data_IF_720062879351
#
_entry.id   IF_720062879351
#
_cell.length_a   1.000
_cell.length_b   1.000
_cell.length_c   1.000
_cell.angle_alpha   90.00
_cell.angle_beta   90.00
_cell.angle_gamma   90.00
#
_symmetry.space_group_name_H-M   'P 1'
#
loop_
_entity.id
_entity.type
_entity.pdbx_description
1 polymer ?
#
# COMPACT_ATOMS: atom_id res chain seq x y z
N UNK A 1 1.77 -24.35 5.81
CA UNK A 1 2.42 -23.18 6.61
C UNK A 1 1.93 -23.83 8.00
N UNK A 2 1.91 -23.39 8.71
CA UNK A 2 1.38 -23.37 10.32
C UNK A 2 0.30 -22.02 10.60
N UNK A 3 -0.46 -22.07 11.35
CA UNK A 3 -1.48 -20.81 12.08
C UNK A 3 -0.34 -19.77 12.16
N UNK A 4 0.64 -19.76 12.74
CA UNK A 4 0.99 -18.50 13.57
C UNK A 4 2.10 -17.97 12.49
N UNK A 5 2.72 -19.03 11.61
CA UNK A 5 3.87 -18.33 10.55
C UNK A 5 2.57 -17.88 9.55
N UNK A 6 1.86 -17.91 9.37
CA UNK A 6 0.68 -16.93 8.58
C UNK A 6 0.80 -16.25 8.96
N UNK A 7 0.03 -15.98 10.23
CA UNK A 7 -0.20 -14.42 10.92
C UNK A 7 1.00 -14.36 10.59
N UNK A 8 2.10 -14.25 11.38
CA UNK A 8 3.12 -13.14 11.27
C UNK A 8 3.72 -13.05 9.71
N UNK A 9 3.62 -13.79 8.81
CA UNK A 9 3.95 -13.20 7.05
C UNK A 9 2.87 -12.33 6.80
N UNK A 10 1.33 -12.37 7.33
CA UNK A 10 0.24 -11.59 6.96
C UNK A 10 1.01 -10.23 7.65
N UNK A 11 0.50 -10.40 8.53
CA UNK A 11 1.38 -8.91 9.49
C UNK A 11 2.44 -8.08 8.97
N UNK A 12 3.33 -8.70 8.91
CA UNK A 12 4.25 -8.30 8.17
C UNK A 12 4.22 -7.81 6.62
N UNK A 13 3.77 -8.33 5.81
CA UNK A 13 3.15 -8.04 4.77
C UNK A 13 2.55 -7.02 4.83
N UNK A 14 1.05 -6.86 5.88
CA UNK A 14 0.46 -5.22 5.88
C UNK A 14 1.58 -4.14 6.64
N UNK A 15 2.38 -4.52 7.20
CA UNK A 15 3.74 -3.56 7.39
C UNK A 15 4.78 -3.46 6.53
N UNK A 16 4.83 -4.24 5.44
CA UNK A 16 5.59 -3.81 4.32
C UNK A 16 4.53 -2.99 3.18
N UNK A 17 3.33 -3.39 3.16
CA UNK A 17 2.39 -2.48 2.07
C UNK A 17 2.59 -0.78 2.95
N UNK A 18 2.50 -0.49 3.91
CA UNK A 18 2.27 0.14 4.71
C UNK A 18 3.81 1.22 4.66
N UNK A 19 4.42 0.80 4.94
CA UNK A 19 6.18 1.34 4.64
C UNK A 19 6.64 2.06 3.49
N UNK A 20 6.31 0.50 2.68
CA UNK A 20 6.57 1.24 0.89
C UNK A 20 6.03 2.24 0.71
N UNK A 21 4.86 2.64 0.75
CA UNK A 21 3.74 3.35 0.33
C UNK A 21 3.76 4.72 1.15
N UNK A 22 4.27 4.80 2.78
CA UNK A 22 4.90 5.68 3.28
C UNK A 22 5.57 6.64 2.96
N UNK A 23 7.01 5.34 2.82
CA UNK A 23 8.22 5.97 2.11
C UNK A 23 8.10 6.50 0.77
N UNK A 24 7.11 6.15 -0.32
CA UNK A 24 7.26 6.81 -1.62
C UNK A 24 6.59 8.47 -1.53
N UNK A 25 5.60 8.57 -0.37
CA UNK A 25 5.22 9.84 -0.07
C UNK A 25 6.35 10.88 0.44
N UNK A 26 6.94 10.25 1.16
CA UNK A 26 7.71 11.46 2.21
C UNK A 26 8.65 11.74 0.90
N UNK A 27 9.51 10.96 0.10
CA UNK A 27 10.43 11.42 -1.61
C UNK A 27 9.69 12.58 -2.08
N UNK A 28 8.36 13.00 -2.03
CA UNK A 28 7.58 13.92 -2.60
C UNK A 28 7.35 15.31 -1.60
N UNK A 29 7.82 15.28 -0.47
CA UNK A 29 8.14 16.36 0.02
C UNK A 29 8.87 17.61 -0.19
N UNK A 30 8.62 18.76 -0.13
CA UNK A 30 9.22 19.53 -0.85
C UNK A 30 8.96 19.79 -2.42
N UNK A 31 8.39 18.39 -2.86
CA UNK A 31 8.20 18.35 -4.77
C UNK A 31 6.86 18.70 -5.17
N UNK A 32 5.46 18.53 -4.40
CA UNK A 32 4.34 18.70 -4.67
C UNK A 32 4.03 20.08 -5.09
N UNK A 33 2.92 20.35 -6.13
CA UNK A 33 2.47 21.14 -6.73
C UNK A 33 2.07 22.98 -6.23
N UNK A 34 2.05 22.78 -5.07
CA UNK A 34 1.26 23.30 -3.99
C UNK A 34 1.57 22.85 -2.04
N UNK A 35 1.25 24.28 -1.68
CA UNK A 35 1.98 23.93 -0.05
C UNK A 35 0.76 22.81 0.59
N UNK A 36 -0.39 22.85 0.12
CA UNK A 36 -1.81 22.38 1.02
C UNK A 36 -1.77 21.16 0.39
N UNK A 37 -1.55 20.81 -0.62
CA UNK A 37 -1.51 19.25 -1.17
C UNK A 37 0.14 18.53 -0.74
N UNK A 38 1.09 19.20 -0.54
CA UNK A 38 2.02 18.72 0.53
C UNK A 38 1.82 18.29 1.65
N UNK A 39 1.16 19.71 2.48
CA UNK A 39 0.77 19.41 3.37
C UNK A 39 -0.12 17.87 4.06
N UNK A 40 -1.32 17.59 2.90
CA UNK A 40 -1.72 16.68 3.38
C UNK A 40 -0.91 15.15 2.54
N UNK A 41 -0.19 15.00 1.17
CA UNK A 41 0.84 14.32 1.13
C UNK A 41 1.60 13.71 2.68
N UNK A 42 2.23 15.10 3.29
CA UNK A 42 2.98 14.27 4.62
C UNK A 42 2.17 14.11 5.62
N UNK A 43 0.92 14.63 5.81
CA UNK A 43 -0.10 13.99 6.74
C UNK A 43 -0.38 12.53 6.75
N UNK A 44 -0.61 12.23 5.26
CA UNK A 44 -0.97 10.68 4.89
C UNK A 44 0.24 9.88 4.80
N UNK A 45 1.49 10.46 4.35
CA UNK A 45 2.83 9.80 4.42
C UNK A 45 2.75 9.24 5.95
N UNK A 46 2.86 10.12 7.31
CA UNK A 46 2.57 9.70 8.72
C UNK A 46 1.96 8.91 9.51
N UNK A 47 0.75 8.99 8.47
CA UNK A 47 -0.36 7.57 8.97
C UNK A 47 0.05 6.44 8.67
N UNK A 48 0.29 6.64 7.24
CA UNK A 48 1.33 4.52 6.66
C UNK A 48 2.10 4.60 7.34
N UNK A 49 3.13 5.51 7.63
CA UNK A 49 4.55 5.06 8.65
C UNK A 49 4.07 4.44 10.27
N UNK A 50 3.01 5.59 10.71
CA UNK A 50 1.91 5.06 11.99
C UNK A 50 1.93 3.77 12.19
N UNK A 51 1.31 3.21 10.69
CA UNK A 51 0.79 1.88 10.66
C UNK A 51 1.47 0.87 10.35
N UNK A 52 2.86 0.89 9.76
CA UNK A 52 3.77 0.39 9.10
C UNK A 52 3.96 0.35 10.33
N UNK A 53 4.41 1.00 11.57
CA UNK A 53 4.78 0.87 12.92
C UNK A 53 3.99 -0.15 13.83
N UNK A 54 2.77 0.27 13.21
CA UNK A 54 1.83 -0.97 14.78
C UNK A 54 1.53 -2.20 13.82
N UNK A 55 2.47 -2.45 12.68
CA UNK A 55 2.41 -3.99 12.19
C UNK A 55 3.38 -4.43 12.09
N UNK A 56 4.46 -4.24 12.41
CA UNK A 56 5.82 -4.67 12.23
C UNK A 56 6.30 -4.72 13.90
N UNK A 57 5.60 -3.82 15.26
CA UNK A 57 6.07 -4.01 16.08
C UNK A 57 4.82 -5.30 16.77
N UNK A 58 3.79 -5.94 16.05
CA UNK A 58 3.17 -6.68 16.30
C UNK A 58 3.70 -8.18 15.93
N UNK A 59 4.43 -7.68 14.54
CA UNK A 59 5.32 -8.76 13.83
C UNK A 59 6.38 -9.57 14.47
N UNK A 60 7.01 -8.07 15.54
CA UNK A 60 7.56 -8.54 16.18
C UNK A 60 7.45 -9.81 17.40
N UNK A 61 6.26 -9.05 18.32
CA UNK A 61 5.93 -9.82 19.15
C UNK A 61 5.74 -11.09 18.74
N UNK A 62 4.86 -11.49 17.71
CA UNK A 62 4.51 -12.98 17.49
C UNK A 62 5.49 -13.92 16.52
N UNK A 63 6.89 -12.93 16.55
CA UNK A 63 8.15 -14.01 16.08
C UNK A 63 8.77 -14.38 17.12
N UNK A 64 8.62 -13.19 18.06
CA UNK A 64 9.19 -13.87 19.32
C UNK A 64 10.72 -13.95 19.33
N UNK A 65 11.17 -13.65 18.72
CA UNK A 65 13.03 -13.59 18.30
C UNK A 65 13.63 -11.98 18.97
N UNK A 66 12.78 -11.15 20.04
CA UNK A 66 13.20 -10.03 19.95
C UNK A 66 13.27 -8.98 18.16
N UNK A 67 12.65 -9.48 17.33
CA UNK A 67 13.04 -8.08 16.37
C UNK A 67 12.04 -6.63 16.64
N UNK A 68 11.96 -5.49 16.69
CA UNK A 68 12.03 -4.37 17.05
C UNK A 68 11.35 -3.72 15.53
N UNK A 69 10.32 -3.01 15.20
CA UNK A 69 9.95 -2.34 14.44
C UNK A 69 11.14 -1.96 13.17
N UNK A 70 12.70 -1.07 13.84
CA UNK A 70 13.59 -0.73 13.23
C UNK A 70 13.92 -2.10 12.48
N UNK A 71 14.31 -3.28 13.01
CA UNK A 71 14.55 -4.10 12.55
C UNK A 71 13.78 -4.73 11.48
N UNK A 72 12.55 -4.27 11.27
CA UNK A 72 11.77 -4.85 10.28
C UNK A 72 11.76 -3.99 8.87
N UNK A 73 11.99 -2.56 9.40
CA UNK A 73 12.23 -1.62 8.13
C UNK A 73 13.99 -1.46 7.75
N UNK A 74 14.43 -1.88 8.93
CA UNK A 74 15.81 -1.28 8.15
C UNK A 74 17.08 -2.20 8.17
N UNK A 75 16.85 -3.89 8.53
CA UNK A 75 17.95 -4.59 8.32
C UNK A 75 17.34 -5.76 7.11
N UNK A 76 16.18 -5.59 6.83
CA UNK A 76 16.00 -6.40 5.56
C UNK A 76 16.16 -6.01 4.41
N UNK A 77 16.72 -7.31 3.48
CA UNK A 77 16.77 -7.18 2.35
C UNK A 77 15.76 -7.10 1.21
N UNK A 78 16.03 -7.14 -0.05
CA UNK A 78 14.63 -6.65 -0.84
C UNK A 78 13.90 -7.72 -1.00
N UNK A 79 14.68 -9.13 -1.06
CA UNK A 79 13.77 -10.36 -1.41
C UNK A 79 13.30 -10.66 -0.23
N UNK A 80 13.40 -10.17 0.88
CA UNK A 80 12.50 -10.15 2.32
C UNK A 80 11.76 -9.41 2.61
N UNK A 81 11.24 -8.51 1.48
CA UNK A 81 9.89 -7.74 1.96
C UNK A 81 8.89 -8.25 0.98
N UNK A 82 7.46 -7.85 0.84
CA UNK A 82 6.51 -8.77 0.49
C UNK A 82 5.46 -7.93 0.16
N UNK A 83 6.20 -6.11 0.46
CA UNK A 83 4.64 -5.35 -0.50
C UNK A 83 4.08 -5.50 -1.97
N UNK A 84 2.89 -5.01 -2.14
CA UNK A 84 2.50 -4.96 -3.68
C UNK A 84 3.88 -4.11 -4.34
N UNK A 85 3.67 -4.87 -5.43
CA UNK A 85 4.55 -3.99 -6.47
C UNK A 85 3.81 -3.13 -7.03
N UNK A 86 2.69 -2.40 -7.13
CA UNK A 86 1.83 -1.07 -6.99
C UNK A 86 2.90 -0.43 -6.34
N UNK A 87 3.03 -0.33 -4.89
CA UNK A 87 3.68 0.64 -4.07
C UNK A 87 5.18 1.18 -4.46
N UNK A 88 5.72 0.32 -4.72
CA UNK A 88 7.04 0.62 -5.42
C UNK A 88 6.94 1.15 -6.20
N UNK A 89 6.31 1.46 -7.55
CA UNK A 89 6.37 2.22 -8.45
C UNK A 89 6.99 3.23 -7.67
N UNK A 90 7.67 4.06 -8.80
CA UNK A 90 7.95 5.80 -8.74
C UNK A 90 7.05 6.70 -8.70
N UNK A 91 6.87 8.25 -8.05
CA UNK A 91 6.41 8.58 -8.24
C UNK A 91 5.95 9.16 -9.47
N UNK A 92 6.83 9.62 -10.22
CA UNK A 92 6.68 9.76 -11.72
C UNK A 92 5.96 11.30 -11.69
N UNK A 93 4.94 11.83 -12.19
CA UNK A 93 4.12 13.63 -12.26
C UNK A 93 2.85 12.89 -11.34
N UNK A 94 2.68 13.89 -10.59
CA UNK A 94 1.13 14.32 -9.84
C UNK A 94 -0.15 13.67 -9.78
N UNK A 95 -0.34 13.29 -11.35
CA UNK A 95 -1.25 12.08 -11.73
C UNK A 95 -0.93 10.89 -11.73
N UNK A 96 0.12 10.13 -11.37
CA UNK A 96 0.56 9.06 -11.28
C UNK A 96 0.62 8.74 -10.02
N UNK A 97 0.75 9.82 -8.69
CA UNK A 97 0.94 9.15 -7.44
C UNK A 97 -0.57 9.15 -7.40
N UNK A 98 -1.61 10.38 -7.84
CA UNK A 98 -2.68 10.46 -7.24
C UNK A 98 -3.61 9.23 -7.95
N UNK A 99 -3.14 8.47 -9.25
CA UNK A 99 -3.50 6.97 -9.78
C UNK A 99 -3.23 6.23 -8.67
N UNK A 100 -1.82 6.03 -8.42
CA UNK A 100 -1.21 4.97 -7.29
C UNK A 100 -2.45 4.77 -5.96
N UNK A 101 -2.49 6.20 -5.51
CA UNK A 101 -3.29 6.08 -4.16
C UNK A 101 -4.45 6.07 -4.41
N UNK A 102 -5.54 6.25 -4.78
CA UNK A 102 -6.67 6.31 -5.45
C UNK A 102 -6.55 4.56 -5.62
N UNK A 103 -6.11 3.98 -6.05
CA UNK A 103 -5.98 2.58 -6.65
C UNK A 103 -6.26 1.69 -5.36
N UNK A 104 -4.88 1.99 -4.77
CA UNK A 104 -4.64 1.93 -3.78
C UNK A 104 -5.34 1.44 -2.24
N UNK A 105 -5.56 3.09 -2.30
CA UNK A 105 -6.50 3.17 -1.03
C UNK A 105 -7.81 2.31 -1.30
N UNK A 106 -8.54 2.73 -2.01
CA UNK A 106 -10.03 1.89 -2.54
C UNK A 106 -9.93 0.58 -2.30
N UNK A 107 -8.53 0.20 -2.62
CA UNK A 107 -8.38 -1.44 -2.31
C UNK A 107 -8.06 -1.81 -0.27
N UNK A 108 -7.33 -0.75 -0.18
CA UNK A 108 -6.97 -1.08 1.14
C UNK A 108 -7.67 -0.25 2.42
N UNK A 109 -8.97 0.57 1.93
CA UNK A 109 -10.32 0.80 2.61
C UNK A 109 -11.09 -0.27 3.12
N UNK A 110 -11.05 -1.15 1.70
CA UNK A 110 -12.14 -2.21 1.65
C UNK A 110 -11.09 -3.18 2.09
N UNK A 111 -10.59 -3.35 2.08
CA UNK A 111 -9.65 -4.55 3.24
C UNK A 111 -9.36 -4.19 4.56
N UNK A 112 -8.96 -3.57 5.10
CA UNK A 112 -9.25 -2.69 6.46
C UNK A 112 -10.60 -3.19 7.10
N UNK A 113 -11.90 -2.62 6.07
CA UNK A 113 -12.96 -3.15 6.48
C UNK A 113 -13.47 -4.41 7.24
N UNK A 114 -12.76 -5.77 6.00
CA UNK A 114 -12.83 -6.76 6.20
C UNK A 114 -12.04 -7.35 7.66
N UNK A 115 -10.69 -6.82 7.53
CA UNK A 115 -9.53 -7.16 8.95
C UNK A 115 -10.47 -6.75 10.27
N UNK A 116 -11.69 -5.53 10.40
CA UNK A 116 -12.06 -5.41 11.60
C UNK A 116 -13.38 -6.86 11.83
N UNK A 117 -13.55 -7.65 11.47
CA UNK A 117 -14.01 -8.54 11.01
C UNK A 117 -13.70 -10.14 11.43
N UNK A 118 -12.07 -10.00 10.93
CA UNK A 118 -11.48 -11.17 11.42
C UNK A 118 -11.13 -11.54 12.95
N UNK A 119 -10.88 -12.56 13.05
CA UNK A 119 -10.47 -13.14 14.62
C UNK A 119 -9.36 -12.80 15.57
N UNK A 120 -8.80 -12.35 14.58
CA UNK A 120 -7.52 -11.78 15.52
C UNK A 120 -7.50 -10.70 16.40
N UNK A 121 -7.71 -10.03 17.46
CA UNK A 121 -8.03 -8.77 17.82
C UNK A 121 -6.85 -7.56 17.45
N UNK A 122 -5.80 -8.07 17.51
CA UNK A 122 -4.69 -7.15 17.47
C UNK A 122 -5.02 -6.58 15.64
N UNK A 123 -5.36 -7.19 14.89
CA UNK A 123 -5.49 -6.88 13.88
C UNK A 123 -6.44 -6.33 13.56
N UNK A 124 -7.60 -6.24 14.18
CA UNK A 124 -8.73 -5.32 14.47
C UNK A 124 -8.74 -3.76 14.80
N UNK A 125 -7.90 -4.31 15.64
CA UNK A 125 -7.65 -2.36 16.55
C UNK A 125 -6.83 -1.80 15.59
N UNK A 126 -5.70 -2.51 15.12
CA UNK A 126 -4.82 -1.32 13.94
C UNK A 126 -5.95 -1.24 13.06
N UNK A 127 -6.95 -2.04 12.30
CA UNK A 127 -7.48 -1.71 10.77
C UNK A 127 -8.56 -0.68 11.49
N UNK A 128 -9.11 -0.92 12.41
CA UNK A 128 -10.58 0.02 12.71
C UNK A 128 -9.57 1.28 13.05
N UNK A 129 -8.12 1.70 13.62
CA UNK A 129 -7.87 3.06 13.01
C UNK A 129 -7.05 3.42 11.93
N UNK A 130 -6.07 2.42 11.19
CA UNK A 130 -6.26 2.47 10.08
C UNK A 130 -7.16 3.29 8.88
N UNK A 131 -8.82 2.29 9.21
CA UNK A 131 -9.71 2.65 8.06
C UNK A 131 -10.30 4.15 8.24
N UNK A 132 -9.95 4.71 9.37
CA UNK A 132 -10.48 6.50 9.35
C UNK A 132 -9.27 7.37 8.76
N UNK A 133 -8.48 7.01 9.19
CA UNK A 133 -7.16 8.00 7.81
C UNK A 133 -7.33 7.47 6.62
N UNK A 134 -7.22 6.30 6.18
CA UNK A 134 -7.31 6.06 5.10
C UNK A 134 -8.82 6.21 3.89
N UNK A 135 -10.01 6.55 4.82
CA UNK A 135 -11.14 6.96 4.31
C UNK A 135 -10.95 8.74 4.01
N UNK A 136 -10.09 9.46 4.76
CA UNK A 136 -10.27 10.78 4.44
C UNK A 136 -8.62 10.71 3.17
N UNK A 137 -7.89 9.68 3.01
CA UNK A 137 -7.07 9.77 1.91
C UNK A 137 -7.66 9.63 0.87
N UNK A 138 -8.58 8.72 0.51
CA UNK A 138 -9.20 7.96 -0.26
C UNK A 138 -10.35 9.33 -0.80
N UNK A 139 -10.87 9.67 0.26
CA UNK A 139 -11.33 11.06 0.03
C UNK A 139 -11.20 12.47 -1.03
N UNK A 140 -10.25 12.42 -0.60
CA UNK A 140 -8.89 13.45 -0.96
C UNK A 140 -8.15 13.44 -2.44
N UNK A 141 -7.69 12.02 -2.20
CA UNK A 141 -7.12 11.57 -3.80
C UNK A 141 -8.26 11.59 -4.50
N UNK A 142 -9.47 11.24 -4.48
CA UNK A 142 -9.98 10.66 -5.65
C UNK A 142 -10.49 11.97 -6.30
N UNK A 143 -10.86 12.85 -5.01
CA UNK A 143 -11.26 14.44 -5.56
C UNK A 143 -9.81 14.64 -6.67
N UNK A 144 -9.06 14.86 -5.88
CA UNK A 144 -8.05 14.91 -7.17
C UNK A 144 -7.75 14.52 -9.09
N UNK A 145 -8.29 13.12 -8.13
CA UNK A 145 -8.06 12.33 -10.12
C UNK A 145 -9.01 12.73 -10.47
N UNK A 146 -10.70 13.25 -9.92
CA UNK A 146 -11.64 13.87 -10.81
C UNK A 146 -11.18 15.59 -11.16
N UNK A 147 -10.62 16.09 -10.33
CA UNK A 147 -10.52 17.23 -10.62
C UNK A 147 -8.87 17.34 -11.99
N UNK A 148 -8.19 16.16 -12.14
CA UNK A 148 -7.62 15.93 -13.14
C UNK A 148 -8.14 15.05 -14.63
N UNK A 149 -8.94 14.80 -14.18
CA UNK A 149 -9.76 13.61 -15.38
C UNK A 149 -10.70 14.52 -15.84
N UNK A 150 -11.42 15.35 -15.22
CA UNK A 150 -12.29 16.66 -15.80
C UNK A 150 -12.14 18.05 -15.87
N UNK A 151 -10.36 18.09 -15.98
CA UNK A 151 -9.83 19.39 -15.85
C UNK A 151 -9.76 19.67 -17.05
N UNK A 152 -8.40 19.79 -17.70
CA UNK A 152 -7.97 20.49 -19.30
C UNK A 152 -7.50 18.74 -19.87
N UNK A 153 -7.50 19.04 -21.33
CA UNK A 153 -7.01 18.19 -22.25
C UNK A 153 -5.49 17.77 -21.36
N UNK A 154 -4.74 18.30 -21.33
CA UNK A 154 -3.61 17.74 -20.92
C UNK A 154 -3.60 17.01 -19.41
N UNK A 155 -4.21 17.48 -18.87
CA UNK A 155 -4.27 16.77 -17.05
C UNK A 155 -5.19 15.65 -17.22
N UNK A 156 -6.12 15.47 -18.24
CA UNK A 156 -6.78 14.77 -18.63
C UNK A 156 -6.03 13.06 -19.39
N UNK A 157 -5.42 13.59 -20.57
CA UNK A 157 -4.22 12.36 -21.42
C UNK A 157 -3.44 11.95 -20.39
N UNK A 158 -3.17 13.07 -19.52
CA UNK A 158 -1.20 12.46 -18.58
C UNK A 158 -2.24 11.13 -17.48
N UNK A 159 -3.28 11.67 -16.58
CA UNK A 159 -4.12 10.72 -15.73
C UNK A 159 -4.41 9.29 -16.19
N UNK A 160 -4.88 9.53 -17.77
CA UNK A 160 -5.44 8.49 -18.14
C UNK A 160 -4.33 7.55 -18.65
N UNK A 161 -3.33 8.24 -18.80
CA UNK A 161 -1.76 7.45 -19.18
C UNK A 161 -1.69 7.10 -17.69
N UNK A 162 -1.52 7.45 -16.92
CA UNK A 162 -1.02 7.05 -15.22
C UNK A 162 -1.92 5.93 -15.11
N UNK A 163 -3.20 5.80 -15.39
CA UNK A 163 -4.28 4.85 -15.46
C UNK A 163 -3.91 3.45 -16.01
N UNK A 164 -3.77 3.87 -17.06
CA UNK A 164 -3.43 2.81 -18.09
C UNK A 164 -2.13 2.21 -18.36
N UNK A 165 -1.31 3.00 -17.45
CA UNK A 165 0.39 2.24 -16.90
C UNK A 165 0.30 1.58 -15.54
N UNK A 166 -0.36 2.11 -14.04
CA UNK A 166 -0.61 0.74 -13.28
C UNK A 166 -1.61 0.23 -12.63
N UNK A 167 -2.44 0.24 -13.97
CA UNK A 167 -3.49 -0.53 -14.20
C UNK A 167 -2.77 -2.14 -13.89
N UNK A 168 -1.56 -2.66 -14.70
CA UNK A 168 -0.98 -3.68 -14.43
C UNK A 168 -0.88 -4.51 -13.11
N UNK A 169 -0.66 -3.43 -12.66
CA UNK A 169 -0.37 -4.06 -10.74
C UNK A 169 -1.55 -4.11 -9.58
N UNK A 170 -2.63 -3.82 -10.16
CA UNK A 170 -3.84 -4.40 -9.67
C UNK A 170 -4.30 -5.48 -9.24
N UNK A 171 -3.94 -6.14 -10.10
CA UNK A 171 -4.21 -7.95 -10.18
C UNK A 171 -3.25 -8.24 -8.73
N UNK A 172 -1.98 -7.95 -8.50
CA UNK A 172 -1.55 -9.20 -7.52
C UNK A 172 -2.71 -8.54 -6.07
N UNK A 173 -3.10 -7.50 -5.70
CA UNK A 173 -4.22 -6.94 -4.66
C UNK A 173 -5.10 -8.41 -4.50
N UNK A 174 -5.61 -8.75 -5.47
CA UNK A 174 -7.03 -9.81 -5.27
C UNK A 174 -6.18 -11.24 -5.55
N UNK A 175 -5.23 -11.43 -5.50
CA UNK A 175 -4.46 -12.86 -5.93
C UNK A 175 -3.91 -13.49 -4.29
N UNK A 176 -4.60 -14.30 -4.15
CA UNK A 176 -4.92 -15.42 -3.35
C UNK A 176 -3.55 -16.48 -2.86
N UNK A 177 -2.27 -16.05 -2.22
CA UNK A 177 -1.52 -17.27 -2.41
C UNK A 177 -1.56 -17.79 -0.47
N UNK A 178 -0.59 -19.10 -0.52
CA UNK A 178 -0.76 -19.85 0.43
C UNK A 178 -1.05 -19.09 1.76
N UNK A 179 -0.46 -17.94 2.21
CA UNK A 179 -0.44 -17.05 3.57
C UNK A 179 -2.00 -16.49 3.44
N UNK A 180 -2.51 -15.75 2.41
CA UNK A 180 -4.00 -15.60 2.48
C UNK A 180 -5.39 -16.75 2.60
N UNK A 181 -4.62 -17.70 2.17
CA UNK A 181 -5.76 -18.52 2.39
C UNK A 181 -5.64 -19.04 3.53
N UNK A 182 -4.57 -19.79 4.22
CA UNK A 182 -4.33 -19.97 5.90
C UNK A 182 -5.22 -18.85 6.95
N UNK A 183 -4.59 -17.36 6.13
CA UNK A 183 -5.63 -16.66 6.71
C UNK A 183 -6.81 -16.29 6.53
N UNK A 184 -7.37 -16.44 5.92
CA UNK A 184 -8.81 -17.33 5.59
C UNK A 184 -9.66 -17.66 6.16
N UNK A 185 -9.29 -19.16 6.23
CA UNK A 185 -9.51 -20.13 7.15
C UNK A 185 -9.32 -20.03 8.65
N UNK A 186 -8.35 -19.83 9.29
CA UNK A 186 -7.94 -19.81 11.00
C UNK A 186 -8.28 -18.50 11.12
N UNK A 187 -8.43 -17.26 10.26
CA UNK A 187 -9.04 -15.93 11.23
C UNK A 187 -9.96 -15.49 10.40
N UNK A 188 -10.90 -16.34 9.56
CA UNK A 188 -11.84 -15.70 8.88
C UNK A 188 -11.75 -14.62 8.89
N UNK A 189 -10.26 -14.25 7.46
CA UNK A 189 -9.63 -13.64 6.98
C UNK A 189 -10.67 -13.01 5.69
N UNK A 190 -10.17 -11.97 5.19
CA UNK A 190 -10.71 -11.28 3.72
C UNK A 190 -11.12 -11.99 2.76
N UNK A 191 -12.16 -12.25 2.46
CA UNK A 191 -12.77 -12.56 0.78
C UNK A 191 -11.69 -11.75 -0.21
N UNK A 192 -10.73 -12.20 -0.81
CA UNK A 192 -9.95 -11.44 -1.74
C UNK A 192 -11.11 -11.10 -3.21
N UNK A 193 -11.59 -12.35 -3.59
CA UNK A 193 -12.77 -12.11 -4.85
C UNK A 193 -13.87 -11.65 -4.28
N UNK A 194 -14.32 -11.77 -3.10
CA UNK A 194 -15.69 -10.27 -3.09
C UNK A 194 -15.00 -9.03 -2.95
N UNK A 195 -14.32 -8.99 -2.28
CA UNK A 195 -13.28 -7.60 -1.75
C UNK A 195 -12.92 -7.14 -3.99
N UNK A 196 -12.59 -7.75 -4.73
CA UNK A 196 -11.91 -7.14 -5.87
C UNK A 196 -13.35 -7.00 -6.88
N UNK A 197 -14.49 -7.59 -6.60
CA UNK A 197 -15.99 -6.90 -7.18
C UNK A 197 -16.57 -5.49 -6.67
N UNK A 198 -16.11 -5.41 -5.37
CA UNK A 198 -16.43 -4.62 -4.54
C UNK A 198 -15.54 -3.18 -4.95
N UNK A 199 -14.16 -3.39 -5.05
CA UNK A 199 -13.23 -2.44 -5.93
C UNK A 199 -13.14 -1.85 -6.86
N UNK A 200 -13.59 -2.85 -7.88
CA UNK A 200 -13.91 -2.44 -9.81
C UNK A 200 -15.32 -1.68 -9.60
N UNK A 201 -16.14 -2.06 -8.41
CA UNK A 201 -17.46 -0.70 -8.85
C UNK A 201 -17.53 0.05 -8.50
N UNK A 202 -16.28 0.49 -7.36
CA UNK A 202 -15.67 1.90 -6.66
C UNK A 202 -14.90 2.50 -7.33
N UNK A 203 -13.68 1.94 -7.84
CA UNK A 203 -12.95 2.36 -9.53
C UNK A 203 -13.67 2.90 -10.32
N UNK A 204 -14.62 1.81 -11.10
CA UNK A 204 -15.36 2.25 -12.03
C UNK A 204 -16.43 3.78 -11.77
N UNK A 205 -16.80 3.50 -10.56
CA UNK A 205 -17.56 4.87 -10.80
C UNK A 205 -16.66 6.47 -10.35
N UNK A 206 -15.93 6.25 -9.71
CA UNK A 206 -14.57 7.43 -9.63
C UNK A 206 -14.05 7.81 -11.03
N UNK A 207 -13.67 6.84 -11.77
CA UNK A 207 -13.12 7.10 -13.15
C UNK A 207 -14.19 7.58 -13.87
N UNK A 208 -15.51 7.06 -14.34
CA UNK A 208 -16.75 7.64 -14.78
C UNK A 208 -16.99 9.03 -14.19
N UNK A 209 -16.71 9.51 -12.84
CA UNK A 209 -17.00 11.22 -12.42
C UNK A 209 -15.88 11.87 -12.88
N UNK A 210 -14.77 10.94 -13.55
CA UNK A 210 -13.67 11.71 -13.47
C UNK A 210 -13.36 11.86 -15.39
N UNK A 211 -13.92 11.35 -15.94
CA UNK A 211 -14.36 11.05 -17.42
C UNK A 211 -13.00 10.04 -18.07
N UNK A 212 -12.57 9.49 -17.19
CA UNK A 212 -11.79 8.69 -17.63
C UNK A 212 -12.35 6.97 -18.05
N UNK A 213 -11.38 6.65 -18.39
CA UNK A 213 -12.08 4.84 -19.28
C UNK A 213 -10.98 4.28 -18.41
N UNK A 214 -11.74 3.17 -18.13
CA UNK A 214 -11.62 1.81 -16.98
C UNK A 214 -10.40 0.96 -18.01
N UNK A 215 -8.82 0.66 -18.12
CA UNK A 215 -8.82 -0.21 -18.85
C UNK A 215 -8.91 -1.51 -18.82
N UNK A 216 -8.78 -2.38 -20.10
CA UNK A 216 -9.48 -4.12 -20.05
C UNK A 216 -8.15 -4.50 -19.00
N UNK A 217 -8.71 -5.70 -18.42
CA UNK A 217 -7.63 -6.66 -17.57
C UNK A 217 -6.94 -7.32 -19.24
N UNK A 218 -5.94 -7.44 -18.56
CA UNK A 218 -4.68 -7.87 -19.65
C UNK A 218 -3.72 -8.88 -19.29
N UNK A 219 -2.78 -9.11 -19.29
CA UNK A 219 -1.49 -9.73 -18.46
C UNK A 219 -0.84 -8.69 -16.90
N UNK A 220 -1.05 -9.27 -15.96
CA UNK A 220 -1.12 -8.40 -14.39
C UNK A 220 0.31 -8.99 -13.88
N UNK A 221 0.73 -7.88 -13.74
CA UNK A 221 2.31 -7.93 -12.84
C UNK A 221 2.29 -8.98 -11.25
N UNK A 222 3.11 -9.31 -11.06
CA UNK A 222 3.08 -10.27 -9.64
C UNK A 222 4.62 -10.68 -9.62
N UNK A 223 4.49 -10.85 -8.41
CA UNK A 223 6.11 -11.49 -7.52
C UNK A 223 6.25 -10.39 -6.16
N UNK A 224 5.90 -9.15 -5.74
CA UNK A 224 6.23 -8.81 -4.55
C UNK A 224 5.57 -9.19 -3.15
N UNK A 225 4.20 -10.03 -3.20
CA UNK A 225 4.15 -10.67 -2.36
C UNK A 225 4.95 -11.78 -1.76
N UNK A 226 6.00 -12.71 -3.05
CA UNK A 226 6.67 -13.70 -3.06
C UNK A 226 8.33 -12.89 -2.98
N UNK A 227 8.64 -11.59 -2.52
CA UNK A 227 9.92 -10.98 -2.49
C UNK A 227 10.70 -10.59 -3.82
N UNK A 228 9.77 -11.11 -4.75
CA UNK A 228 10.31 -10.70 -6.40
C UNK A 228 9.68 -9.41 -6.73
N UNK A 229 10.81 -8.56 -6.26
CA UNK A 229 10.12 -7.15 -6.83
C UNK A 229 10.39 -6.33 -8.37
N UNK A 230 10.03 -5.60 -8.39
CA UNK A 230 10.96 -4.52 -9.62
C UNK A 230 12.29 -4.20 -9.32
N UNK A 231 13.03 -3.52 -9.55
CA UNK A 231 14.14 -2.79 -9.83
C UNK A 231 14.20 -1.65 -9.10
N UNK A 232 12.54 -1.13 -8.30
CA UNK A 232 12.57 0.39 -7.76
C UNK A 232 12.80 -0.18 -6.31
N UNK A 233 12.60 -1.41 -5.67
CA UNK A 233 12.61 -1.14 -4.34
C UNK A 233 14.09 -1.48 -4.13
N UNK A 234 15.03 -1.98 -4.66
CA UNK A 234 16.50 -1.76 -4.23
C UNK A 234 16.59 -0.27 -4.10
N UNK A 235 16.61 0.31 -4.85
CA UNK A 235 17.06 1.59 -5.45
C UNK A 235 16.46 2.57 -3.65
N UNK A 236 14.67 2.33 -3.32
CA UNK A 236 14.25 2.96 -2.71
C UNK A 236 14.98 2.48 -1.17
N UNK A 237 15.03 1.32 -0.78
CA UNK A 237 15.64 0.66 0.30
C UNK A 237 16.92 1.45 0.65
N UNK A 238 17.95 1.07 -0.06
CA UNK A 238 18.76 1.32 -0.04
C UNK A 238 19.25 2.91 0.30
N UNK A 239 18.31 3.46 0.43
CA UNK A 239 18.26 4.81 0.52
C UNK A 239 17.98 5.04 2.01
N UNK A 240 16.51 4.80 2.34
CA UNK A 240 15.62 4.27 3.37
C UNK A 240 16.82 3.82 4.69
N UNK A 241 17.25 2.74 4.08
CA UNK A 241 18.53 1.92 5.08
C UNK A 241 19.79 2.56 5.54
N UNK A 242 20.22 3.44 4.59
CA UNK A 242 21.57 3.63 4.68
C UNK A 242 22.09 4.28 5.82
N UNK A 243 21.54 4.81 6.71
CA UNK A 243 22.57 5.68 8.32
C UNK A 243 22.45 3.82 8.58
N UNK A 244 21.23 3.17 8.83
CA UNK A 244 21.07 2.20 10.09
C UNK A 244 22.08 1.38 9.77
N UNK A 245 22.11 1.01 8.13
CA UNK A 245 23.66 0.37 8.02
C UNK A 245 24.43 0.54 7.56
N UNK A 246 24.94 1.67 7.87
CA UNK A 246 26.31 2.70 8.34
C UNK A 246 26.96 2.14 9.48
N UNK A 247 25.91 2.59 10.39
CA UNK A 247 25.91 2.82 11.94
C UNK A 247 24.76 1.82 12.58
N UNK A 248 25.62 0.51 12.09
CA UNK A 248 24.86 -0.66 12.98
C UNK A 248 24.88 -0.78 15.32
N UNK A 249 23.71 -0.50 15.17
CA UNK A 249 23.99 -1.10 16.90
C UNK A 249 23.54 0.02 17.76
N UNK A 250 23.34 1.59 16.76
CA UNK A 250 23.15 2.90 17.30
C UNK A 250 21.75 3.03 17.86
N UNK A 251 21.49 4.27 19.06
CA UNK A 251 20.61 4.48 19.33
C UNK A 251 19.85 5.68 18.67
N UNK A 252 18.53 6.22 18.28
CA UNK A 252 18.12 7.41 17.73
C UNK A 252 16.63 7.85 18.44
#
# INVERSE_FOLDING_TARGET
>A
MNKQDALFAYVSRLGDNALILGQRMVELVASYPDLEEELANANFALDYIGQARMFYTYAGELEGKGRTEDDFAFLRDENEFRNYLMLEQPNGHFGDSITKLVLFDTFYLALLGELQKCSDERIREIAARAEKEIRYHLRHNANWLVRLGDGTDESHDKVQGSVNELWVFTGEMFTADEIDRVFGEEFDGPDLEALRKRWVDEIAAVLKQATLQMPEDGWMASGGKEGRHTEHLGYMIAEMQYLQRTHPGASW
#
